data_IF_139047672136
#
_entry.id   IF_139047672136
#
_cell.length_a   1.000
_cell.length_b   1.000
_cell.length_c   1.000
_cell.angle_alpha   90.00
_cell.angle_beta   90.00
_cell.angle_gamma   90.00
#
_symmetry.space_group_name_H-M   'P 1'
#
loop_
_entity.id
_entity.type
_entity.pdbx_description
1 polymer ?
#
# COMPACT_ATOMS: atom_id res chain seq x y z
N UNK A 1 -3.24 -19.73 -3.26
CA UNK A 1 -3.24 -18.31 -3.41
C UNK A 1 -3.90 -17.38 -2.22
N UNK A 2 -3.70 -16.85 -1.73
CA UNK A 2 -4.18 -16.03 -0.35
C UNK A 2 -5.19 -15.17 -1.55
N UNK A 3 -6.91 -14.95 -0.93
CA UNK A 3 -7.00 -14.05 -1.78
C UNK A 3 -7.25 -12.06 -0.94
N UNK A 4 -7.12 -11.14 -1.92
CA UNK A 4 -6.81 -10.00 -2.01
C UNK A 4 -7.98 -8.92 -1.92
N UNK A 5 -8.77 -8.11 -1.04
CA UNK A 5 -9.30 -6.96 -0.77
C UNK A 5 -8.56 -5.98 -0.32
N UNK A 6 -8.43 -4.61 -1.29
CA UNK A 6 -8.17 -3.15 -0.65
C UNK A 6 -9.82 -2.63 -0.09
N UNK A 7 -9.69 -2.26 0.49
CA UNK A 7 -10.57 -1.22 1.42
C UNK A 7 -10.12 0.49 0.44
N UNK A 8 -11.31 0.59 0.76
CA UNK A 8 -11.71 1.71 0.07
C UNK A 8 -11.03 3.09 0.25
N UNK A 9 -10.29 3.17 1.94
CA UNK A 9 -9.44 4.05 2.04
C UNK A 9 -7.64 3.72 1.33
N UNK A 10 -7.47 2.76 0.70
CA UNK A 10 -6.41 1.70 0.06
C UNK A 10 -6.50 2.84 -1.09
N UNK A 11 -7.99 2.63 -1.96
CA UNK A 11 -8.18 2.52 -3.39
C UNK A 11 -8.28 4.00 -3.47
N UNK A 12 -8.33 4.78 -2.74
CA UNK A 12 -8.12 6.16 -2.57
C UNK A 12 -6.46 6.79 -2.68
N UNK A 13 -5.95 6.18 -2.09
CA UNK A 13 -4.40 6.47 -1.54
C UNK A 13 -3.79 6.29 -2.79
N UNK A 14 -4.35 5.25 -3.69
CA UNK A 14 -3.02 5.04 -4.69
C UNK A 14 -3.90 5.94 -5.73
N UNK A 15 -5.39 5.88 -5.82
CA UNK A 15 -5.62 7.21 -6.89
C UNK A 15 -4.71 8.58 -6.62
N UNK A 16 -4.65 8.61 -5.15
CA UNK A 16 -4.05 10.14 -4.63
C UNK A 16 -2.29 9.92 -5.35
N UNK A 17 -1.99 8.86 -5.17
CA UNK A 17 -0.66 8.91 -5.46
C UNK A 17 -0.55 9.17 -7.06
N UNK A 18 -1.34 8.32 -7.95
CA UNK A 18 -1.16 8.29 -9.42
C UNK A 18 -1.43 9.70 -9.52
N UNK A 19 -2.34 10.48 -9.14
CA UNK A 19 -2.47 11.99 -9.90
C UNK A 19 -1.60 13.16 -9.10
N UNK A 20 -0.40 12.52 -7.97
CA UNK A 20 0.59 13.29 -7.88
C UNK A 20 1.62 13.00 -8.85
N UNK A 21 2.07 12.04 -9.39
CA UNK A 21 3.00 11.62 -9.59
C UNK A 21 2.74 11.80 -11.83
N UNK A 22 1.42 12.33 -11.61
CA UNK A 22 0.96 12.27 -13.47
C UNK A 22 1.60 14.17 -13.37
N UNK A 23 1.21 14.37 -12.57
CA UNK A 23 1.40 15.97 -12.11
C UNK A 23 3.01 16.46 -12.22
N UNK A 24 3.84 15.47 -12.24
CA UNK A 24 5.35 15.60 -11.99
C UNK A 24 5.85 15.11 -13.41
N UNK A 25 5.27 14.53 -14.47
CA UNK A 25 5.93 13.97 -15.59
C UNK A 25 4.20 12.83 -16.21
N UNK A 26 4.27 13.33 -17.42
CA UNK A 26 3.66 12.27 -18.54
C UNK A 26 3.86 10.79 -18.06
N UNK A 27 3.23 10.17 -17.84
CA UNK A 27 3.16 8.46 -17.86
C UNK A 27 3.65 8.25 -16.34
N UNK A 28 3.70 9.06 -15.52
CA UNK A 28 4.87 8.62 -14.28
C UNK A 28 3.66 8.16 -12.98
N UNK A 29 1.97 8.73 -13.23
CA UNK A 29 0.94 8.12 -12.96
C UNK A 29 0.82 6.71 -13.03
N UNK A 30 0.64 6.19 -14.10
CA UNK A 30 0.25 5.01 -14.62
C UNK A 30 1.63 4.17 -14.21
N UNK A 31 2.66 4.15 -14.53
CA UNK A 31 3.90 4.02 -13.75
C UNK A 31 4.18 3.43 -12.48
N UNK A 32 3.48 4.84 -11.66
CA UNK A 32 3.16 4.60 -10.39
C UNK A 32 2.43 3.32 -10.01
N UNK A 33 0.99 3.50 -10.52
CA UNK A 33 0.18 2.53 -10.10
C UNK A 33 0.23 1.63 -10.45
N UNK A 34 0.98 0.88 -11.19
CA UNK A 34 1.09 -0.18 -12.22
C UNK A 34 2.49 -0.84 -10.73
N UNK A 35 3.66 -0.24 -10.44
CA UNK A 35 4.22 -0.71 -9.78
C UNK A 35 3.60 -1.16 -8.58
N UNK A 36 3.13 0.00 -7.48
CA UNK A 36 2.35 -0.54 -6.18
C UNK A 36 1.07 -1.41 -6.69
N UNK A 37 0.40 -1.75 -7.63
CA UNK A 37 -0.26 -3.10 -7.90
C UNK A 37 0.37 -4.27 -7.86
N UNK A 38 1.87 -4.05 -8.35
CA UNK A 38 2.56 -5.33 -8.61
C UNK A 38 3.32 -5.86 -7.37
N UNK A 39 3.19 -4.61 -6.25
CA UNK A 39 3.97 -5.04 -5.26
C UNK A 39 2.68 -5.31 -4.35
N UNK A 40 1.34 -5.11 -4.40
CA UNK A 40 0.54 -5.38 -3.76
C UNK A 40 -0.07 -6.91 -3.93
N UNK A 41 -0.44 -7.42 -5.38
CA UNK A 41 -0.44 -8.40 -5.84
C UNK A 41 0.50 -9.76 -5.50
N UNK A 42 1.89 -8.95 -4.36
CA UNK A 42 2.57 -9.88 -4.51
C UNK A 42 1.96 -10.70 -3.24
N UNK A 43 1.32 -9.97 -2.62
CA UNK A 43 0.97 -10.76 -0.78
C UNK A 43 -0.09 -11.19 -1.14
N UNK A 44 -0.67 -12.28 -2.20
CA UNK A 44 -0.73 -13.54 -3.07
C UNK A 44 -0.28 -14.31 -2.25
N UNK A 45 1.10 -14.22 -2.48
CA UNK A 45 2.12 -15.16 -2.40
C UNK A 45 2.47 -14.74 -0.29
N UNK A 46 2.96 -13.74 -0.42
CA UNK A 46 3.98 -13.43 0.30
C UNK A 46 3.39 -12.70 1.77
N UNK A 47 1.85 -12.63 2.04
CA UNK A 47 1.59 -11.94 2.91
C UNK A 47 2.08 -12.47 4.74
N UNK A 48 2.14 -11.85 5.70
CA UNK A 48 2.70 -12.25 6.71
C UNK A 48 4.11 -12.37 6.78
N UNK A 49 4.98 -12.39 5.77
CA UNK A 49 6.47 -12.13 6.61
C UNK A 49 6.71 -10.59 6.92
N UNK A 50 6.16 -10.09 7.05
CA UNK A 50 6.57 -8.37 6.63
C UNK A 50 6.22 -7.99 7.93
N UNK A 51 7.52 -6.89 8.50
CA UNK A 51 7.33 -6.78 9.88
C UNK A 51 5.67 -5.54 10.13
N UNK A 52 5.92 -5.53 11.81
CA UNK A 52 4.42 -5.24 11.90
C UNK A 52 4.89 -3.86 12.38
N UNK A 53 4.17 -2.63 11.98
CA UNK A 53 3.77 -1.12 12.30
C UNK A 53 2.65 -0.60 12.97
N UNK A 54 2.01 -0.67 14.16
CA UNK A 54 0.92 -0.30 14.23
C UNK A 54 -0.04 -1.05 14.46
N UNK A 55 0.25 -2.29 14.44
CA UNK A 55 -0.79 -3.20 14.19
C UNK A 55 -1.32 -3.86 13.23
N UNK A 56 -0.15 -3.12 12.14
CA UNK A 56 -0.36 -3.72 10.53
C UNK A 56 0.74 -4.54 10.08
N UNK A 57 0.70 -5.61 9.20
CA UNK A 57 1.92 -5.40 8.29
C UNK A 57 2.18 -4.36 7.71
N UNK A 58 3.56 -4.14 7.26
CA UNK A 58 3.81 -3.27 6.49
C UNK A 58 4.84 -3.74 5.70
N UNK A 59 4.54 -3.58 4.10
CA UNK A 59 5.72 -3.80 3.41
C UNK A 59 5.68 -2.46 2.29
N UNK A 60 7.27 -2.42 2.32
CA UNK A 60 7.70 -1.28 1.85
C UNK A 60 7.46 -1.70 -0.09
N UNK A 61 7.16 -0.63 -0.75
CA UNK A 61 7.03 -0.27 -1.90
C UNK A 61 8.54 -0.76 -2.93
N UNK A 62 8.72 -1.52 -3.78
CA UNK A 62 9.91 -1.65 -4.59
C UNK A 62 10.67 -0.55 -4.99
N UNK A 63 9.87 0.45 -5.79
CA UNK A 63 10.20 1.70 -6.82
C UNK A 63 9.68 2.92 -6.01
N UNK A 64 9.02 3.30 -4.94
CA UNK A 64 8.13 4.18 -4.70
C UNK A 64 8.30 4.76 -3.29
N UNK A 65 8.51 5.31 -2.52
CA UNK A 65 9.15 5.50 -0.99
C UNK A 65 7.46 5.61 -0.35
N UNK A 66 6.59 4.73 -0.55
CA UNK A 66 5.45 3.92 0.07
C UNK A 66 5.86 2.73 0.70
N UNK A 67 4.66 2.90 1.57
CA UNK A 67 4.22 1.25 2.13
C UNK A 67 3.30 1.15 2.38
N UNK A 68 2.73 -0.11 2.20
CA UNK A 68 1.45 -0.84 2.34
C UNK A 68 1.16 -1.36 3.29
N UNK A 69 0.13 -1.15 4.20
CA UNK A 69 -0.27 -1.70 5.41
C UNK A 69 -1.54 -2.45 4.95
N UNK A 70 -1.33 -3.43 6.00
CA UNK A 70 -2.78 -4.72 5.72
C UNK A 70 -2.58 -5.74 6.68
N UNK A 71 -3.34 -6.50 6.88
CA UNK A 71 -3.84 -7.42 7.88
C UNK A 71 -4.30 -8.43 7.19
N UNK A 72 -3.91 -9.84 8.05
CA UNK A 72 -4.49 -10.89 7.82
C UNK A 72 -5.58 -10.86 8.32
N UNK A 73 -7.06 -11.21 7.81
CA UNK A 73 -8.12 -11.38 8.50
C UNK A 73 -8.35 -12.87 8.95
N UNK A 74 -7.86 -14.12 7.76
CA UNK A 74 -7.74 -15.44 8.17
C UNK A 74 -6.68 -15.54 7.48
N UNK A 75 -6.04 -17.30 7.32
CA UNK A 75 -4.83 -17.79 6.60
C UNK A 75 -5.02 -17.50 5.50
N UNK A 76 -6.22 -17.16 4.80
CA UNK A 76 -6.45 -16.99 2.84
C UNK A 76 -6.52 -15.69 3.26
N UNK A 77 -7.44 -14.31 3.90
CA UNK A 77 -7.35 -13.57 3.36
C UNK A 77 -6.41 -12.37 3.71
N UNK A 78 -6.28 -11.68 2.66
CA UNK A 78 -5.75 -10.33 3.10
C UNK A 78 -6.73 -9.16 2.55
N UNK A 79 -6.41 -7.78 3.53
CA UNK A 79 -6.69 -6.79 3.45
C UNK A 79 -5.75 -5.60 3.43
N UNK A 80 -5.85 -4.92 2.52
CA UNK A 80 -5.22 -3.78 2.33
C UNK A 80 -5.75 -2.72 3.15
N UNK A 81 -5.58 -1.77 4.13
CA UNK A 81 -5.99 -0.96 4.60
C UNK A 81 -5.60 0.49 4.61
N UNK A 82 -3.98 0.94 3.81
CA UNK A 82 -3.85 2.35 3.54
C UNK A 82 -2.74 2.05 2.60
N UNK A 83 -2.32 2.36 1.62
CA UNK A 83 -0.92 2.53 0.93
C UNK A 83 -0.20 4.19 1.16
N UNK A 84 0.58 4.52 2.01
CA UNK A 84 0.92 5.60 2.14
C UNK A 84 2.59 6.50 1.94
N UNK A 85 2.65 7.47 1.59
CA UNK A 85 3.88 8.14 1.33
C UNK A 85 5.02 8.29 2.48
N UNK A 86 6.07 7.43 2.93
CA UNK A 86 6.85 7.82 3.71
C UNK A 86 7.54 8.51 4.06
N UNK A 87 7.39 9.54 3.71
CA UNK A 87 8.82 10.72 3.35
C UNK A 87 7.33 12.07 4.68
N UNK A 88 6.32 11.55 4.89
CA UNK A 88 5.70 12.32 5.53
C UNK A 88 5.87 12.01 7.27
N UNK A 89 5.77 12.95 7.72
CA UNK A 89 5.76 12.65 9.00
C UNK A 89 5.38 11.53 10.16
N UNK A 90 6.20 10.74 10.59
CA UNK A 90 5.45 9.46 11.29
C UNK A 90 3.86 9.54 12.45
N UNK A 91 4.08 10.50 12.40
CA UNK A 91 2.99 10.92 13.35
C UNK A 91 1.75 11.26 12.49
N UNK A 92 1.75 11.39 11.37
CA UNK A 92 0.71 11.65 10.26
C UNK A 92 0.49 10.45 9.75
N UNK A 93 1.30 9.44 9.46
CA UNK A 93 1.03 7.87 9.07
C UNK A 93 0.44 7.27 10.17
N UNK A 94 1.00 7.72 11.32
CA UNK A 94 0.17 6.62 12.87
C UNK A 94 -1.25 7.18 12.49
N UNK A 95 -1.25 8.33 12.67
CA UNK A 95 -3.23 8.98 12.54
C UNK A 95 -3.67 8.12 11.65
N UNK A 96 -3.44 8.08 10.70
CA UNK A 96 -3.74 7.62 9.14
C UNK A 96 -4.38 5.85 9.55
N UNK A 97 -3.61 5.20 10.32
CA UNK A 97 -4.06 3.80 10.92
C UNK A 97 -4.69 4.01 11.61
N UNK A 98 -5.67 4.91 12.51
CA UNK A 98 -6.60 4.61 13.61
C UNK A 98 -7.79 4.30 13.19
#
# INVERSE_FOLDING_TARGET
MKSLKLLSSAIEDLYAGRVFYERQGEGLGEYFYDSLFSDIDSLRLYAGIHPQHFGFYRMLAKRFPYAIYYRLKNKNDVLVYRILDMRQDPNRIKESLK
#
